data_IF_066597875250
#
_entry.id   IF_066597875250
#
_cell.length_a   1.000
_cell.length_b   1.000
_cell.length_c   1.000
_cell.angle_alpha   90.00
_cell.angle_beta   90.00
_cell.angle_gamma   90.00
#
_symmetry.space_group_name_H-M   'P 1'
#
loop_
_entity.id
_entity.type
_entity.pdbx_description
1 polymer ?
#
# COMPACT_ATOMS: atom_id res chain seq x y z
N UNK A 1 -1.60 1.71 9.41
CA UNK A 1 -2.31 1.82 8.14
C UNK A 1 -2.75 0.65 7.22
N UNK A 2 -3.67 0.43 7.54
CA UNK A 2 -4.40 -0.82 6.47
C UNK A 2 -5.20 -0.64 5.64
N UNK A 3 -4.08 0.98 4.99
CA UNK A 3 -5.07 1.35 2.92
C UNK A 3 -4.68 0.34 2.13
N UNK A 4 -5.41 0.20 1.60
CA UNK A 4 -5.44 -0.93 0.67
C UNK A 4 -5.97 0.32 -0.95
N UNK A 5 -6.34 -0.73 -2.53
CA UNK A 5 -6.58 0.05 -3.55
C UNK A 5 -7.67 -0.99 -4.02
N UNK A 6 -8.76 -0.52 -4.69
CA UNK A 6 -9.69 -0.95 -5.21
C UNK A 6 -10.29 -0.60 -6.55
N UNK A 7 -10.44 -1.56 -7.04
CA UNK A 7 -10.83 -1.49 -8.79
C UNK A 7 -12.23 -0.85 -8.55
N UNK A 8 -13.01 0.94 -8.94
CA UNK A 8 -14.04 0.76 -9.38
C UNK A 8 -14.10 1.57 -10.84
N UNK A 9 -15.15 0.78 -11.26
CA UNK A 9 -15.48 0.92 -13.12
C UNK A 9 -14.21 1.66 -14.21
N UNK A 10 -13.42 0.30 -13.72
CA UNK A 10 -12.07 0.54 -14.51
C UNK A 10 -11.53 1.16 -14.22
N UNK A 11 -11.25 2.38 -12.81
CA UNK A 11 -10.60 3.05 -12.38
C UNK A 11 -10.04 2.46 -11.19
N UNK A 12 -8.49 2.66 -10.96
CA UNK A 12 -8.19 2.42 -9.31
C UNK A 12 -8.12 3.45 -8.35
N UNK A 13 -8.87 3.27 -7.27
CA UNK A 13 -9.18 3.88 -5.59
C UNK A 13 -8.00 3.25 -4.45
N UNK A 14 -7.15 4.23 -4.18
CA UNK A 14 -7.31 3.97 -2.85
C UNK A 14 -8.11 4.21 -1.56
N UNK A 15 -8.37 3.40 -0.66
CA UNK A 15 -9.57 3.38 0.17
C UNK A 15 -8.61 3.09 1.84
N UNK A 16 -8.65 3.78 2.98
CA UNK A 16 -8.51 4.02 4.24
C UNK A 16 -6.74 4.19 4.54
N UNK A 17 -7.28 5.35 3.62
CA UNK A 17 -5.21 6.11 3.52
C UNK A 17 -6.04 7.19 4.36
N UNK A 18 -5.61 7.16 5.89
CA UNK A 18 -5.37 8.60 6.66
C UNK A 18 -4.90 9.61 6.28
N UNK A 19 -5.44 10.84 6.11
CA UNK A 19 -4.91 12.03 5.90
C UNK A 19 -5.65 12.96 7.01
N UNK A 20 -4.78 13.04 7.67
CA UNK A 20 -5.20 14.03 9.37
C UNK A 20 -5.85 15.59 8.41
N UNK A 21 -6.95 15.84 9.15
CA UNK A 21 -6.94 17.08 8.49
C UNK A 21 -6.23 18.04 9.35
N UNK A 22 -6.08 19.37 8.47
CA UNK A 22 -5.20 20.49 8.73
C UNK A 22 -5.41 21.23 9.91
N UNK A 23 -4.97 21.15 11.17
CA UNK A 23 -5.19 22.15 12.48
C UNK A 23 -6.27 23.86 12.38
N UNK A 24 -4.98 24.25 11.09
CA UNK A 24 -5.34 25.69 10.81
C UNK A 24 -6.55 25.79 9.79
N UNK A 25 -6.87 24.85 9.01
CA UNK A 25 -7.82 24.62 8.04
C UNK A 25 -9.27 24.98 8.68
N UNK A 26 -10.23 25.86 8.33
CA UNK A 26 -11.64 26.28 8.71
C UNK A 26 -12.54 25.23 8.31
N UNK A 27 -13.36 25.85 7.20
CA UNK A 27 -14.25 25.20 7.19
C UNK A 27 -13.89 24.07 5.84
N UNK A 28 -13.06 24.09 5.15
CA UNK A 28 -12.26 23.67 3.64
C UNK A 28 -11.86 22.54 4.07
N UNK A 29 -11.51 21.35 4.90
CA UNK A 29 -10.80 20.26 5.73
C UNK A 29 -11.49 19.45 4.54
N UNK A 30 -10.60 18.50 3.97
CA UNK A 30 -10.19 16.72 3.51
C UNK A 30 -11.16 16.62 4.13
N UNK A 31 -11.89 15.35 3.75
CA UNK A 31 -12.42 13.95 4.47
C UNK A 31 -11.13 13.01 5.24
N UNK A 32 -11.16 13.14 6.07
CA UNK A 32 -9.28 12.44 6.67
C UNK A 32 -9.37 10.88 5.43
N UNK A 33 -10.57 9.76 5.69
CA UNK A 33 -10.64 8.81 4.86
C UNK A 33 -11.38 8.72 3.59
N UNK A 34 -11.34 9.87 3.23
CA UNK A 34 -11.66 10.08 1.36
C UNK A 34 -10.97 9.01 0.74
N UNK A 35 -12.33 8.63 -0.19
CA UNK A 35 -11.44 7.57 -1.35
C UNK A 35 -10.16 8.68 -2.74
N UNK A 36 -9.24 7.93 -2.61
CA UNK A 36 -8.75 8.95 -3.61
C UNK A 36 -8.53 8.15 -4.95
N UNK A 37 -8.79 8.66 -6.13
CA UNK A 37 -8.56 8.26 -7.65
C UNK A 37 -6.74 8.16 -7.50
N UNK A 38 -6.19 6.96 -8.26
CA UNK A 38 -4.85 7.13 -8.48
C UNK A 38 -4.85 7.42 -10.22
N UNK A 39 -4.20 7.97 -10.70
CA UNK A 39 -3.73 8.47 -11.72
C UNK A 39 -2.95 7.73 -12.59
N UNK A 40 -3.11 6.46 -13.41
CA UNK A 40 -2.52 5.27 -13.79
C UNK A 40 -2.53 5.55 -15.11
N UNK A 41 -2.04 4.91 -16.52
CA UNK A 41 -1.95 4.75 -17.69
C UNK A 41 -3.41 3.81 -18.04
N UNK A 42 -3.68 3.96 -19.19
CA UNK A 42 -4.70 2.95 -19.47
C UNK A 42 -3.93 1.55 -19.49
N UNK A 43 -2.91 1.19 -19.98
CA UNK A 43 -1.72 0.01 -20.14
C UNK A 43 -1.73 -0.68 -18.88
N UNK A 44 -1.25 0.31 -17.93
CA UNK A 44 -0.83 -0.13 -16.20
C UNK A 44 -2.75 -0.59 -15.37
N UNK A 45 -3.14 0.27 -15.83
CA UNK A 45 -4.61 -0.46 -15.02
C UNK A 45 -5.20 -2.11 -15.52
N UNK A 46 -4.79 -2.10 -17.20
CA UNK A 46 -5.48 -3.35 -17.39
C UNK A 46 -4.53 -4.63 -17.19
N UNK A 47 -3.02 -3.90 -16.67
CA UNK A 47 -1.89 -5.06 -16.48
C UNK A 47 -2.40 -5.54 -14.77
N UNK A 48 -2.67 -4.15 -13.55
CA UNK A 48 -2.99 -4.93 -12.52
C UNK A 48 -4.33 -5.02 -12.37
N UNK A 49 -5.81 -4.56 -13.13
CA UNK A 49 -6.67 -5.51 -13.15
C UNK A 49 -6.62 -7.04 -13.91
N UNK A 50 -5.97 -7.81 -14.53
CA UNK A 50 -5.72 -8.95 -14.88
C UNK A 50 -5.08 -9.62 -13.76
N UNK A 51 -4.09 -9.08 -13.23
CA UNK A 51 -3.50 -9.58 -11.84
C UNK A 51 -4.23 -9.64 -10.50
N UNK A 52 -4.88 -8.50 -10.55
CA UNK A 52 -6.12 -9.33 -9.27
C UNK A 52 -7.19 -10.04 -9.46
N UNK A 53 -7.96 -10.16 -11.15
CA UNK A 53 -8.02 -11.41 -11.13
C UNK A 53 -7.48 -12.77 -10.99
N UNK A 54 -6.61 -12.51 -10.78
CA UNK A 54 -5.35 -13.89 -10.49
C UNK A 54 -5.83 -14.48 -9.01
N UNK A 55 -6.04 -14.99 -8.62
CA UNK A 55 -6.56 -15.41 -7.29
C UNK A 55 -5.26 -15.25 -6.39
N UNK A 56 -5.34 -14.06 -5.03
CA UNK A 56 -4.78 -14.00 -3.60
C UNK A 56 -3.98 -12.91 -4.35
N UNK A 57 -4.03 -11.82 -5.31
CA UNK A 57 -2.89 -10.82 -5.41
C UNK A 57 -3.99 -9.92 -4.69
N UNK A 58 -3.32 -8.96 -4.24
CA UNK A 58 -3.95 -7.53 -3.55
C UNK A 58 -3.15 -6.16 -3.62
N UNK A 59 -3.30 -5.12 -4.62
CA UNK A 59 -2.80 -3.59 -4.12
C UNK A 59 -2.95 -2.88 -2.90
N UNK A 60 -1.51 -2.73 -2.40
CA UNK A 60 -1.06 -2.35 -0.91
C UNK A 60 -0.52 -1.22 -1.65
N UNK A 61 -0.58 0.28 -1.24
CA UNK A 61 0.16 1.43 -1.26
C UNK A 61 1.59 1.29 -0.12
N UNK A 62 2.88 1.07 -1.08
CA UNK A 62 4.13 0.98 0.35
C UNK A 62 5.05 2.67 0.44
N UNK A 63 4.54 3.61 -0.17
CA UNK A 63 5.31 4.65 -0.01
C UNK A 63 4.66 6.07 -0.53
N UNK A 64 4.52 6.88 0.01
CA UNK A 64 3.90 8.35 -0.56
C UNK A 64 5.19 9.28 -0.38
N UNK A 65 5.19 9.75 -1.57
CA UNK A 65 6.67 10.57 -2.17
C UNK A 65 5.81 12.14 -2.56
N UNK A 66 6.72 13.31 -2.38
CA UNK A 66 6.77 14.36 -3.33
C UNK A 66 7.48 14.26 -4.33
N UNK A 67 6.95 14.30 -5.59
CA UNK A 67 7.86 14.42 -6.77
C UNK A 67 8.25 15.50 -6.63
N UNK A 68 9.42 15.42 -7.72
CA UNK A 68 10.34 17.21 -8.33
C UNK A 68 9.19 17.87 -8.82
N UNK A 69 8.04 17.48 -9.69
CA UNK A 69 7.10 18.20 -9.79
C UNK A 69 6.11 19.08 -8.79
N UNK A 70 6.28 18.53 -7.86
CA UNK A 70 5.74 19.16 -6.22
C UNK A 70 4.46 18.59 -6.22
N UNK A 71 4.12 17.23 -7.10
CA UNK A 71 2.90 16.57 -6.44
C UNK A 71 3.38 15.39 -5.84
N UNK A 72 2.39 14.98 -4.90
CA UNK A 72 2.53 13.42 -4.54
C UNK A 72 2.35 12.35 -5.23
N UNK A 73 2.91 11.50 -4.93
CA UNK A 73 3.11 10.51 -5.63
C UNK A 73 2.99 9.40 -4.58
N UNK A 74 2.02 8.20 -5.02
CA UNK A 74 2.47 6.77 -4.46
C UNK A 74 2.81 5.72 -5.22
N UNK A 75 3.61 5.33 -4.43
CA UNK A 75 3.86 4.00 -4.87
C UNK A 75 3.55 2.52 -4.57
N UNK A 76 3.00 1.95 -5.64
CA UNK A 76 1.45 0.84 -4.88
C UNK A 76 2.93 -0.97 -5.40
N UNK A 77 2.41 -1.62 -4.61
CA UNK A 77 2.89 -2.77 -4.63
C UNK A 77 1.84 -3.91 -5.09
N UNK A 78 1.76 -5.07 -5.73
CA UNK A 78 1.38 -6.30 -6.08
C UNK A 78 1.86 -7.26 -5.04
N UNK A 79 1.09 -7.46 -4.23
CA UNK A 79 1.60 -8.58 -3.30
C UNK A 79 0.55 -9.69 -2.83
N UNK A 80 1.05 -10.84 -2.61
CA UNK A 80 0.46 -11.72 -2.33
C UNK A 80 0.45 -12.17 -0.81
N UNK A 81 -0.94 -12.16 -0.47
CA UNK A 81 -1.12 -12.99 1.00
C UNK A 81 -0.22 -14.10 1.41
N UNK A 82 0.53 -14.08 2.23
CA UNK A 82 1.52 -15.19 2.82
C UNK A 82 0.60 -16.11 3.73
N UNK A 83 -0.06 -17.76 3.74
CA UNK A 83 -0.69 -18.33 4.23
C UNK A 83 -0.83 -17.97 5.58
N UNK A 84 -1.14 -18.92 6.78
CA UNK A 84 -0.55 -18.70 8.74
C UNK A 84 0.11 -19.58 8.67
N UNK A 85 0.71 -20.56 8.07
CA UNK A 85 1.58 -21.78 8.35
C UNK A 85 2.82 -21.07 7.58
N UNK A 86 3.12 -20.97 6.65
CA UNK A 86 4.31 -20.39 6.05
C UNK A 86 4.70 -18.92 6.85
N UNK A 87 3.93 -18.47 7.51
CA UNK A 87 4.15 -16.83 8.55
C UNK A 87 4.94 -17.75 9.65
N UNK A 88 4.47 -18.72 10.20
CA UNK A 88 4.97 -19.32 11.29
C UNK A 88 6.65 -19.82 11.07
N UNK A 89 6.95 -20.25 10.24
CA UNK A 89 8.52 -20.44 9.83
C UNK A 89 9.29 -19.50 9.71
N UNK A 90 8.24 -18.24 8.75
CA UNK A 90 9.19 -17.38 8.38
C UNK A 90 9.33 -16.34 9.53
N UNK A 91 8.57 -16.42 10.66
CA UNK A 91 8.56 -15.38 11.48
C UNK A 91 9.68 -16.33 12.37
N UNK A 92 9.91 -17.76 13.17
CA UNK A 92 11.09 -17.86 13.57
C UNK A 92 12.43 -18.31 12.70
N UNK A 93 12.59 -17.92 11.77
CA UNK A 93 14.22 -17.62 10.95
C UNK A 93 14.39 -16.21 11.01
N UNK A 94 13.25 -15.25 10.81
CA UNK A 94 13.37 -13.75 11.20
C UNK A 94 13.80 -13.36 12.09
N UNK A 95 13.23 -14.40 13.72
CA UNK A 95 14.02 -14.52 15.09
C UNK A 95 15.29 -14.41 15.40
N UNK A 96 15.50 -16.03 14.54
CA UNK A 96 16.63 -16.39 14.80
C UNK A 96 18.11 -15.45 14.05
N UNK A 97 17.51 -14.88 12.86
CA UNK A 97 18.21 -13.90 12.47
C UNK A 97 18.92 -12.88 13.33
N UNK A 98 17.61 -12.08 13.69
CA UNK A 98 17.51 -11.20 14.60
C UNK A 98 18.72 -11.62 16.31
N UNK A 99 18.32 -12.73 16.65
CA UNK A 99 19.61 -13.33 17.72
C UNK A 99 21.15 -13.58 17.24
N UNK A 100 20.96 -13.95 16.34
CA UNK A 100 22.10 -14.18 15.84
C UNK A 100 22.92 -12.35 15.16
N UNK A 101 22.37 -11.64 14.83
CA UNK A 101 22.47 -10.39 14.89
C UNK A 101 23.19 -9.41 15.82
N UNK A 102 22.21 -10.04 17.35
CA UNK A 102 23.03 -9.39 18.24
C UNK A 102 23.72 -10.19 19.30
N UNK A 103 23.90 -11.39 19.39
CA UNK A 103 25.04 -12.13 19.78
C UNK A 103 26.13 -11.52 18.92
N UNK A 104 26.52 -11.75 17.78
CA UNK A 104 27.65 -11.53 16.90
C UNK A 104 28.04 -10.08 16.46
N UNK A 105 27.24 -9.34 16.87
CA UNK A 105 27.52 -7.92 16.23
C UNK A 105 27.84 -7.40 14.88
N UNK A 106 27.30 -8.23 13.78
CA UNK A 106 27.66 -7.98 12.78
C UNK A 106 25.89 -7.56 11.82
#
# INVERSE_FOLDING_TARGET
NDSYCIFHKGELYIKSLHISEYAFGTYHNHEPMQERKLLLTKKELKKLESKIKEKGYSIIPLRLFLAESGYFKLEIGLGKGKKHYDKRETIKQRDSERDIKRKYGI
#
